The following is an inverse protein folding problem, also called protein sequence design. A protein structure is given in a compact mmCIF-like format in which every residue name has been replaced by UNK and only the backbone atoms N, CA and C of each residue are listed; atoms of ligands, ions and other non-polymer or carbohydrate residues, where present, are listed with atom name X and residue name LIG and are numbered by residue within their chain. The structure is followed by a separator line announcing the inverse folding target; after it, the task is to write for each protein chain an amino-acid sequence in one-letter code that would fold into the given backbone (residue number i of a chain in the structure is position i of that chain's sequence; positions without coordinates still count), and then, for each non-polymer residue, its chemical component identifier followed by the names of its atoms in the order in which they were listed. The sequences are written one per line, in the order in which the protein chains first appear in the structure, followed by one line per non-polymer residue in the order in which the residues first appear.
data_IF_544773478538
#
_entry.id   IF_544773478538
#
_cell.length_a   1.000
_cell.length_b   1.000
_cell.length_c   1.000
_cell.angle_alpha   90.00
_cell.angle_beta   90.00
_cell.angle_gamma   90.00
#
_symmetry.space_group_name_H-M   'P 1'
#
loop_
_entity.id
_entity.type
_entity.pdbx_description
1 polymer ?
#
# COMPACT_ATOMS: atom_id res chain seq x y z
N UNK A 1 3.27 11.38 -22.83
CA UNK A 1 2.09 10.80 -23.24
C UNK A 1 1.09 10.57 -22.19
N UNK A 2 0.21 10.96 -22.42
CA UNK A 2 -1.29 11.67 -21.28
C UNK A 2 -2.26 9.90 -21.76
N UNK A 3 -1.96 9.17 -20.26
CA UNK A 3 -2.98 8.12 -20.35
C UNK A 3 -4.64 8.66 -21.15
N UNK A 4 -4.76 7.84 -22.29
CA UNK A 4 -6.37 7.63 -22.64
C UNK A 4 -6.79 7.39 -21.02
N UNK A 5 -7.44 7.93 -20.22
CA UNK A 5 -8.10 7.29 -19.46
C UNK A 5 -9.59 7.14 -20.64
N UNK A 6 -9.96 5.85 -20.69
CA UNK A 6 -10.89 4.98 -21.39
C UNK A 6 -12.06 5.23 -20.22
N UNK A 7 -12.64 6.91 -20.21
CA UNK A 7 -13.84 7.29 -19.91
C UNK A 7 -15.20 6.28 -20.12
N UNK A 8 -15.38 5.38 -19.22
CA UNK A 8 -17.22 4.84 -19.82
C UNK A 8 -18.09 5.93 -20.28
N UNK A 9 -18.63 5.69 -21.06
CA UNK A 9 -19.80 6.48 -21.85
C UNK A 9 -20.75 7.43 -21.03
N UNK A 10 -21.22 8.25 -20.59
CA UNK A 10 -22.00 8.55 -19.58
C UNK A 10 -23.34 8.36 -20.07
N UNK A 11 -23.97 7.33 -18.92
CA UNK A 11 -25.22 6.30 -18.90
C UNK A 11 -26.40 7.30 -18.72
N UNK A 12 -27.18 7.67 -19.61
CA UNK A 12 -28.50 8.37 -19.54
C UNK A 12 -29.70 7.56 -19.82
N UNK A 13 -30.73 7.44 -18.96
CA UNK A 13 -32.04 7.50 -19.27
C UNK A 13 -33.04 8.88 -19.70
N UNK A 14 -33.36 8.60 -20.75
CA UNK A 14 -34.45 9.54 -21.25
C UNK A 14 -35.94 9.26 -21.40
N UNK A 15 -36.42 10.06 -20.39
CA UNK A 15 -37.89 9.70 -20.59
C UNK A 15 -38.87 10.53 -22.03
N UNK A 16 -39.19 10.41 -23.23
CA UNK A 16 -39.61 11.06 -24.21
C UNK A 16 -40.41 10.46 -24.92
N UNK A 17 -42.13 10.30 -25.32
CA UNK A 17 -42.81 10.25 -26.24
C UNK A 17 -42.45 10.77 -27.95
N UNK A 18 -42.27 11.30 -27.86
CA UNK A 18 -41.49 12.15 -29.16
C UNK A 18 -40.01 11.44 -29.69
N UNK A 19 -40.44 10.64 -30.22
CA UNK A 19 -38.63 9.96 -30.69
C UNK A 19 -38.14 11.06 -31.61
N UNK A 20 -38.86 11.96 -32.70
CA UNK A 20 -38.01 12.82 -32.86
C UNK A 20 -37.35 14.03 -32.21
N UNK A 21 -38.18 14.01 -31.41
CA UNK A 21 -37.85 15.25 -30.67
C UNK A 21 -36.38 14.94 -29.41
N UNK A 22 -36.46 13.21 -28.94
CA UNK A 22 -35.24 12.37 -28.15
C UNK A 22 -34.44 12.58 -29.49
N UNK A 23 -34.18 11.93 -30.53
CA UNK A 23 -33.44 12.33 -30.87
C UNK A 23 -32.45 13.58 -31.50
N UNK A 24 -33.16 14.72 -31.65
CA UNK A 24 -32.56 15.60 -31.23
C UNK A 24 -31.94 16.14 -30.28
N UNK A 25 -32.39 16.26 -29.05
CA UNK A 25 -31.62 16.05 -27.83
C UNK A 25 -30.39 15.58 -27.91
N UNK A 26 -30.56 14.21 -28.45
CA UNK A 26 -29.86 12.98 -28.04
C UNK A 26 -28.47 13.70 -29.12
N UNK A 27 -28.70 14.22 -30.09
CA UNK A 27 -27.97 14.18 -31.37
C UNK A 27 -26.87 15.47 -30.49
N UNK A 28 -27.99 16.20 -30.43
CA UNK A 28 -27.22 17.25 -29.70
C UNK A 28 -25.90 17.67 -28.70
N UNK A 29 -26.27 16.19 -27.67
CA UNK A 29 -25.03 16.24 -27.05
C UNK A 29 -24.06 15.44 -27.63
N UNK A 30 -24.09 14.87 -28.66
CA UNK A 30 -23.23 13.86 -29.52
C UNK A 30 -22.48 15.01 -30.41
N UNK A 31 -23.41 15.89 -31.36
CA UNK A 31 -22.34 16.74 -31.91
C UNK A 31 -21.60 17.73 -31.25
N UNK A 32 -21.53 17.39 -30.08
CA UNK A 32 -21.03 18.90 -28.78
C UNK A 32 -20.07 17.72 -28.29
N UNK A 33 -19.75 16.47 -28.84
CA UNK A 33 -18.72 15.53 -28.23
C UNK A 33 -18.35 14.86 -26.99
N UNK A 34 -19.78 14.46 -26.74
CA UNK A 34 -20.01 13.96 -25.15
C UNK A 34 -20.31 12.46 -25.84
N UNK A 35 -19.01 11.41 -25.12
CA UNK A 35 -19.70 10.21 -25.78
C UNK A 35 -20.14 9.47 -24.45
N UNK A 36 -21.83 9.35 -25.14
CA UNK A 36 -22.94 9.10 -24.37
C UNK A 36 -23.65 7.56 -24.74
N UNK A 37 -24.26 7.07 -23.72
CA UNK A 37 -24.87 5.68 -23.53
C UNK A 37 -26.26 6.07 -23.23
N UNK A 38 -27.46 6.49 -23.93
CA UNK A 38 -28.58 6.92 -24.36
C UNK A 38 -29.94 5.99 -24.26
N UNK A 39 -30.44 5.87 -22.93
CA UNK A 39 -31.69 4.60 -22.99
C UNK A 39 -32.92 5.40 -23.25
N UNK A 40 -33.55 5.39 -24.48
CA UNK A 40 -34.75 6.24 -24.64
C UNK A 40 -36.52 5.06 -24.08
N UNK A 41 -36.84 5.71 -22.81
CA UNK A 41 -38.27 4.90 -22.81
C UNK A 41 -39.53 6.11 -23.01
N UNK A 42 -41.00 5.77 -23.55
CA UNK A 42 -41.53 6.51 -24.26
C UNK A 42 -42.80 6.68 -23.33
N UNK A 43 -43.19 5.68 -21.73
CA UNK A 43 -43.97 6.07 -21.26
C UNK A 43 -43.26 6.13 -19.67
N UNK A 44 -44.22 6.31 -18.75
CA UNK A 44 -44.15 6.62 -17.24
C UNK A 44 -43.92 4.80 -16.94
N UNK A 45 -44.77 3.81 -17.58
CA UNK A 45 -44.30 2.64 -17.15
C UNK A 45 -42.71 1.79 -17.09
N UNK A 46 -42.31 2.03 -18.52
CA UNK A 46 -41.01 1.88 -19.19
C UNK A 46 -40.20 2.57 -18.18
N UNK A 47 -40.36 4.04 -18.06
CA UNK A 47 -39.11 4.50 -16.92
C UNK A 47 -39.35 3.85 -15.42
N UNK A 48 -40.36 3.19 -15.04
CA UNK A 48 -40.24 3.13 -13.46
C UNK A 48 -39.69 1.25 -13.68
N UNK A 49 -39.97 0.68 -14.87
CA UNK A 49 -39.30 -0.61 -15.11
C UNK A 49 -37.84 -0.20 -14.93
N UNK A 50 -37.42 0.74 -15.97
CA UNK A 50 -36.48 0.56 -16.46
C UNK A 50 -35.07 1.47 -14.63
N UNK A 51 -35.58 2.43 -14.38
CA UNK A 51 -34.83 2.79 -13.07
C UNK A 51 -34.88 1.53 -11.93
N UNK A 52 -35.42 -0.06 -12.21
CA UNK A 52 -35.36 -1.04 -11.20
C UNK A 52 -33.87 -1.99 -11.90
N UNK A 53 -33.77 -1.61 -13.15
CA UNK A 53 -33.15 -2.51 -14.06
C UNK A 53 -31.53 -2.51 -13.91
N UNK A 54 -31.47 -1.26 -13.88
CA UNK A 54 -29.82 -0.74 -13.94
C UNK A 54 -30.29 0.75 -13.29
N UNK A 55 -28.47 1.33 -12.72
CA UNK A 55 -28.54 2.76 -12.68
C UNK A 55 -28.02 3.43 -13.42
N UNK A 56 -28.14 4.50 -14.01
CA UNK A 56 -28.14 5.46 -14.63
C UNK A 56 -27.46 7.24 -14.34
N UNK A 57 -26.71 7.69 -14.46
CA UNK A 57 -25.67 8.59 -13.78
C UNK A 57 -26.68 10.19 -14.23
N UNK A 58 -27.35 10.47 -15.56
CA UNK A 58 -28.38 11.66 -15.58
C UNK A 58 -29.60 10.54 -16.40
N UNK A 59 -30.94 11.17 -15.96
CA UNK A 59 -32.26 11.08 -16.18
C UNK A 59 -32.53 12.55 -17.02
N UNK A 60 -32.82 12.05 -18.05
CA UNK A 60 -33.60 13.38 -18.94
C UNK A 60 -35.31 13.23 -18.80
N UNK A 61 -36.26 13.90 -18.11
CA UNK A 61 -37.60 14.01 -18.21
C UNK A 61 -38.01 15.19 -18.70
N UNK A 62 -39.12 14.51 -19.82
CA UNK A 62 -40.41 14.87 -20.41
C UNK A 62 -41.28 15.63 -19.55
N UNK A 63 -41.44 16.87 -19.54
CA UNK A 63 -42.77 17.06 -18.48
C UNK A 63 -44.09 16.61 -19.07
N UNK A 64 -44.28 15.91 -19.63
CA UNK A 64 -45.53 15.12 -20.19
C UNK A 64 -45.48 14.12 -21.17
N UNK A 65 -45.78 12.90 -20.65
CA UNK A 65 -45.95 11.59 -21.11
C UNK A 65 -47.10 10.88 -21.01
N UNK A 66 -47.53 9.90 -22.28
CA UNK A 66 -49.11 9.67 -22.58
C UNK A 66 -50.06 9.04 -21.49
N UNK A 67 -49.09 8.20 -20.12
CA UNK A 67 -49.42 7.96 -19.15
C UNK A 67 -48.41 8.19 -17.64
N UNK A 68 -48.21 9.66 -18.09
CA UNK A 68 -47.96 10.40 -17.01
C UNK A 68 -47.08 11.34 -17.03
N UNK A 69 -46.83 11.96 -15.92
CA UNK A 69 -45.43 13.18 -16.07
C UNK A 69 -44.13 13.31 -15.59
N UNK A 70 -43.05 14.19 -15.21
CA UNK A 70 -41.77 14.30 -15.42
C UNK A 70 -41.90 14.71 -13.73
N UNK A 71 -42.76 15.13 -13.40
CA UNK A 71 -43.23 15.50 -12.09
C UNK A 71 -43.34 14.45 -11.05
N UNK A 72 -44.12 13.65 -11.44
CA UNK A 72 -44.35 12.18 -10.78
C UNK A 72 -43.08 11.25 -10.85
N UNK A 73 -42.30 11.03 -12.17
CA UNK A 73 -40.72 10.95 -12.38
C UNK A 73 -40.23 11.42 -10.94
N UNK A 74 -39.82 12.31 -10.97
CA UNK A 74 -38.96 13.29 -10.09
C UNK A 74 -39.26 12.84 -8.56
N UNK A 75 -40.47 12.86 -8.55
CA UNK A 75 -41.39 12.42 -6.79
C UNK A 75 -40.94 11.15 -6.36
N UNK A 76 -40.81 9.89 -7.66
CA UNK A 76 -40.38 8.45 -7.34
C UNK A 76 -38.57 8.38 -7.05
N UNK A 77 -37.94 9.30 -7.92
CA UNK A 77 -36.13 9.52 -7.88
C UNK A 77 -36.41 9.73 -6.23
N UNK A 78 -36.68 10.97 -6.11
CA UNK A 78 -36.33 11.80 -4.28
C UNK A 78 -36.52 10.79 -3.53
N UNK A 79 -38.24 9.84 -3.67
CA UNK A 79 -38.55 9.10 -2.49
C UNK A 79 -37.76 7.75 -2.64
N UNK A 80 -36.98 7.40 -3.50
CA UNK A 80 -36.17 6.19 -3.37
C UNK A 80 -34.82 6.64 -3.63
N UNK A 81 -34.18 8.11 -3.23
CA UNK A 81 -33.25 8.63 -2.81
C UNK A 81 -31.98 7.81 -4.36
N UNK A 82 -32.45 7.75 -5.24
CA UNK A 82 -31.47 7.54 -6.43
C UNK A 82 -30.62 8.55 -6.85
N UNK A 83 -29.15 7.68 -6.64
CA UNK A 83 -27.96 8.63 -6.69
C UNK A 83 -27.54 9.00 -8.06
N UNK A 84 -28.82 9.86 -8.93
CA UNK A 84 -29.05 10.24 -10.06
C UNK A 84 -29.18 11.93 -10.41
N UNK A 85 -28.73 12.54 -11.42
CA UNK A 85 -28.95 13.68 -11.29
C UNK A 85 -29.94 14.32 -13.03
N UNK A 86 -30.79 15.17 -12.46
CA UNK A 86 -32.17 15.01 -13.59
C UNK A 86 -32.27 16.32 -14.01
N UNK A 87 -32.43 16.54 -15.30
CA UNK A 87 -32.72 17.30 -16.11
C UNK A 87 -34.09 17.42 -16.60
N UNK A 88 -35.11 18.20 -16.76
CA UNK A 88 -36.44 18.04 -16.75
C UNK A 88 -36.38 19.31 -18.22
N UNK A 89 -37.34 18.68 -18.97
CA UNK A 89 -37.11 19.23 -20.46
C UNK A 89 -39.04 19.40 -20.66
N UNK A 90 -39.67 20.70 -20.84
CA UNK A 90 -40.37 21.50 -21.14
C UNK A 90 -41.05 22.40 -22.51
N UNK A 91 -42.09 21.98 -22.80
CA UNK A 91 -42.20 23.26 -23.86
C UNK A 91 -42.65 24.61 -23.00
N UNK A 92 -42.84 24.51 -22.40
CA UNK A 92 -43.39 26.25 -21.63
C UNK A 92 -42.28 26.85 -20.08
N UNK A 93 -42.12 28.30 -20.28
CA UNK A 93 -41.93 28.54 -18.83
C UNK A 93 -42.55 28.62 -18.09
N UNK A 94 -42.78 27.93 -17.19
CA UNK A 94 -43.82 28.07 -16.14
C UNK A 94 -43.10 28.06 -14.82
N UNK A 95 -43.37 29.30 -14.07
CA UNK A 95 -42.25 29.37 -13.17
C UNK A 95 -42.80 28.66 -11.86
N UNK A 96 -44.12 27.95 -11.87
CA UNK A 96 -43.97 26.92 -10.60
C UNK A 96 -43.74 26.06 -11.11
N UNK A 97 -43.83 25.63 -12.16
CA UNK A 97 -43.20 24.29 -12.26
C UNK A 97 -42.04 24.40 -12.24
N UNK A 98 -41.08 25.07 -12.45
CA UNK A 98 -39.64 24.95 -12.26
C UNK A 98 -39.23 25.48 -10.82
N UNK A 99 -40.20 26.06 -10.26
CA UNK A 99 -39.56 25.84 -8.84
C UNK A 99 -39.89 24.89 -8.24
N UNK A 100 -41.09 24.02 -8.73
CA UNK A 100 -41.66 22.81 -7.81
C UNK A 100 -40.49 21.46 -8.44
N UNK A 101 -39.98 21.30 -9.34
CA UNK A 101 -38.76 20.53 -9.89
C UNK A 101 -37.82 20.86 -9.06
N UNK A 102 -37.18 21.72 -9.06
CA UNK A 102 -36.04 22.47 -8.21
C UNK A 102 -36.58 22.18 -6.67
N UNK A 103 -37.06 22.53 -6.26
CA UNK A 103 -37.77 21.24 -5.03
C UNK A 103 -37.67 20.05 -4.76
N UNK A 104 -37.68 19.92 -5.96
CA UNK A 104 -37.58 18.17 -5.31
C UNK A 104 -36.32 17.44 -6.01
N UNK A 105 -35.45 18.34 -6.38
CA UNK A 105 -33.61 18.04 -6.45
C UNK A 105 -33.76 18.08 -7.89
N UNK A 106 -34.32 18.66 -9.22
CA UNK A 106 -33.88 18.42 -10.32
C UNK A 106 -32.50 19.26 -10.22
N UNK A 107 -31.69 18.68 -11.35
CA UNK A 107 -30.43 19.51 -11.31
C UNK A 107 -30.76 20.97 -12.44
N UNK A 108 -31.19 20.67 -13.15
CA UNK A 108 -32.00 21.45 -14.06
C UNK A 108 -32.88 21.34 -14.75
N UNK A 109 -33.69 22.63 -15.30
CA UNK A 109 -34.81 22.63 -15.97
C UNK A 109 -34.36 23.24 -17.80
N UNK A 110 -34.57 22.39 -18.84
CA UNK A 110 -34.34 22.99 -19.83
C UNK A 110 -35.81 23.15 -20.77
N UNK A 111 -35.71 24.42 -21.37
CA UNK A 111 -36.54 24.37 -22.51
C UNK A 111 -36.71 23.87 -23.82
N UNK A 112 -37.71 22.68 -24.46
CA UNK A 112 -37.13 22.19 -25.40
C UNK A 112 -36.93 23.06 -27.08
N UNK A 113 -37.33 24.30 -26.26
CA UNK A 113 -37.09 25.51 -27.77
C UNK A 113 -35.55 25.82 -27.66
N UNK A 114 -35.29 25.65 -26.57
CA UNK A 114 -33.84 25.67 -26.35
C UNK A 114 -32.52 25.28 -25.92
N UNK A 115 -32.43 24.32 -27.09
CA UNK A 115 -31.29 22.95 -26.64
C UNK A 115 -29.69 23.40 -26.51
N UNK A 116 -29.63 25.08 -27.14
CA UNK A 116 -28.02 24.96 -27.42
C UNK A 116 -27.69 25.14 -26.20
N UNK A 117 -28.39 25.12 -24.81
CA UNK A 117 -27.97 25.20 -23.67
C UNK A 117 -27.66 23.65 -22.95
N UNK A 118 -28.27 22.50 -23.44
CA UNK A 118 -28.32 21.25 -22.84
C UNK A 118 -26.97 21.25 -22.99
N UNK A 119 -25.97 20.95 -23.72
CA UNK A 119 -24.80 20.78 -23.74
C UNK A 119 -23.53 21.72 -22.63
N UNK A 120 -23.92 22.81 -21.91
CA UNK A 120 -23.12 23.36 -21.20
C UNK A 120 -24.08 23.23 -19.51
N UNK A 121 -25.09 22.72 -19.61
CA UNK A 121 -25.74 21.84 -18.19
C UNK A 121 -25.42 20.82 -18.15
N UNK A 122 -25.31 19.72 -18.95
CA UNK A 122 -24.91 18.35 -18.98
C UNK A 122 -22.80 18.44 -18.73
N UNK A 123 -22.61 19.22 -19.13
CA UNK A 123 -21.10 19.79 -18.45
C UNK A 123 -20.92 19.84 -17.14
N UNK A 124 -21.77 21.06 -16.76
CA UNK A 124 -21.74 21.38 -15.42
C UNK A 124 -22.46 20.17 -14.54
N UNK A 125 -23.33 19.54 -14.36
CA UNK A 125 -23.89 18.32 -13.88
C UNK A 125 -22.46 17.51 -13.66
N UNK A 126 -21.55 16.85 -15.00
CA UNK A 126 -21.01 15.94 -14.93
C UNK A 126 -19.75 15.99 -14.14
N UNK A 127 -19.52 17.54 -14.42
CA UNK A 127 -17.85 18.25 -13.08
C UNK A 127 -18.50 17.96 -11.93
N UNK A 128 -19.84 18.31 -11.99
CA UNK A 128 -20.14 18.31 -10.28
C UNK A 128 -20.01 16.99 -9.46
N UNK A 129 -20.56 16.47 -10.01
CA UNK A 129 -21.01 14.73 -9.95
C UNK A 129 -19.31 14.20 -9.98
N UNK A 130 -18.30 14.62 -11.31
CA UNK A 130 -16.78 14.13 -10.59
C UNK A 130 -16.51 14.38 -9.40
N UNK A 131 -16.74 15.99 -8.63
CA UNK A 131 -15.86 16.71 -7.84
C UNK A 131 -16.38 16.05 -6.14
N UNK A 132 -17.52 15.54 -7.02
CA UNK A 132 -18.91 15.04 -5.52
C UNK A 132 -17.90 13.59 -4.80
N UNK A 133 -17.94 12.84 -6.29
CA UNK A 133 -17.50 11.20 -6.61
C UNK A 133 -15.97 11.07 -6.27
N UNK A 134 -15.26 12.05 -6.15
CA UNK A 134 -13.71 12.16 -5.99
C UNK A 134 -13.55 12.47 -4.30
N UNK A 135 -14.63 13.17 -3.85
CA UNK A 135 -14.77 13.44 -2.49
C UNK A 135 -14.82 12.42 -1.59
N UNK A 136 -15.63 11.50 -2.19
CA UNK A 136 -16.42 10.35 -1.18
C UNK A 136 -15.20 9.36 -1.63
N UNK A 137 -14.69 9.01 -2.84
CA UNK A 137 -13.87 8.28 -2.81
C UNK A 137 -11.96 8.38 -2.31
N UNK A 138 -12.46 9.56 -1.98
CA UNK A 138 -11.36 10.06 -1.03
C UNK A 138 -11.43 10.23 0.14
N UNK A 139 -12.40 10.32 0.85
CA UNK A 139 -12.79 10.07 2.19
C UNK A 139 -12.81 8.38 2.64
N UNK A 140 -13.42 7.61 1.35
CA UNK A 140 -13.81 5.94 1.36
C UNK A 140 -11.91 5.48 1.08
N UNK A 141 -11.24 5.87 1.22
CA UNK A 141 -9.70 5.98 0.90
C UNK A 141 -9.06 6.17 2.03
N UNK A 142 -9.37 7.51 2.47
CA UNK A 142 -8.50 7.77 3.69
C UNK A 142 -9.08 7.24 5.04
N UNK A 143 -10.52 6.93 5.54
CA UNK A 143 -11.00 6.07 6.17
C UNK A 143 -10.32 4.26 6.20
N UNK A 144 -10.43 3.92 5.08
CA UNK A 144 -10.18 2.36 4.96
C UNK A 144 -8.90 2.16 5.05
N UNK A 145 -7.38 3.00 4.86
CA UNK A 145 -6.20 3.01 5.18
C UNK A 145 -5.78 1.94 6.08
N UNK A 146 -4.60 0.97 6.04
CA UNK A 146 -4.33 0.57 7.03
C UNK A 146 -3.36 1.73 7.74
N UNK A 147 -2.65 1.90 7.22
CA UNK A 147 -1.60 3.49 7.85
C UNK A 147 -1.69 4.26 8.89
N UNK A 148 -1.25 4.82 9.34
CA UNK A 148 -2.39 6.19 10.56
C UNK A 148 -2.08 7.52 9.87
N UNK A 149 -2.95 7.79 8.84
CA UNK A 149 -3.40 9.19 8.38
C UNK A 149 -3.80 10.10 8.91
N UNK A 150 -3.37 11.70 8.72
CA UNK A 150 -4.06 12.80 9.73
C UNK A 150 -3.38 13.94 8.54
N UNK A 151 -4.28 14.50 8.88
CA UNK A 151 -3.77 16.16 8.82
C UNK A 151 -4.23 16.74 9.57
N UNK A 152 -3.01 17.66 9.65
CA UNK A 152 -2.31 18.73 10.74
C UNK A 152 -2.32 20.26 10.61
N UNK A 153 -2.96 20.99 11.38
CA UNK A 153 -2.31 22.38 11.26
C UNK A 153 -0.96 22.40 11.07
N UNK A 154 -0.57 24.05 10.47
CA UNK A 154 0.80 24.72 10.79
C UNK A 154 1.35 24.35 12.08
N UNK A 155 0.58 24.35 13.31
CA UNK A 155 1.11 24.42 14.48
C UNK A 155 1.32 22.85 14.90
N UNK A 156 0.95 21.61 14.29
CA UNK A 156 1.11 20.31 14.33
C UNK A 156 -0.06 19.92 15.13
N UNK A 157 -1.26 20.63 15.17
CA UNK A 157 -2.55 20.40 16.00
C UNK A 157 -3.66 19.47 14.78
N UNK A 158 -3.85 17.91 15.17
CA UNK A 158 -4.29 17.46 14.25
C UNK A 158 -6.05 18.09 14.01
N UNK A 159 -6.28 18.34 12.76
CA UNK A 159 -7.27 18.62 11.64
C UNK A 159 -8.29 17.22 11.51
N UNK A 160 -7.55 16.33 10.79
CA UNK A 160 -8.18 14.58 10.79
C UNK A 160 -7.45 13.75 11.23
N UNK A 161 -7.85 13.33 11.00
CA UNK A 161 -7.64 11.69 11.63
C UNK A 161 -8.18 10.19 11.41
N UNK A 162 -7.91 9.61 9.87
CA UNK A 162 -8.63 8.07 10.30
C UNK A 162 -8.97 6.91 10.78
N UNK A 163 -9.84 6.32 10.69
CA UNK A 163 -10.10 5.16 11.59
C UNK A 163 -8.68 4.10 11.95
N UNK A 164 -7.89 4.06 10.92
CA UNK A 164 -6.73 3.11 12.00
C UNK A 164 -6.31 3.86 13.29
N UNK A 165 -5.82 4.98 13.61
CA UNK A 165 -5.62 5.39 14.68
C UNK A 165 -6.40 4.95 16.49
N UNK A 166 -7.49 4.50 16.19
CA UNK A 166 -8.17 3.76 17.15
C UNK A 166 -7.92 2.42 16.88
N UNK A 167 -7.89 1.66 15.75
CA UNK A 167 -7.61 0.51 15.16
C UNK A 167 -6.02 0.08 15.90
N UNK A 168 -4.87 1.05 15.83
CA UNK A 168 -3.52 0.71 15.76
C UNK A 168 -3.24 0.89 17.12
N UNK A 169 -3.89 1.79 17.35
CA UNK A 169 -3.21 2.85 18.90
C UNK A 169 -4.54 2.50 20.05
N UNK A 170 -5.49 2.55 19.97
CA UNK A 170 -6.45 2.17 20.75
C UNK A 170 -7.20 3.07 21.37
N UNK A 171 -6.87 4.41 20.72
CA UNK A 171 -7.58 5.78 21.31
C UNK A 171 -8.86 6.17 20.54
N UNK A 172 -9.68 6.34 20.75
CA UNK A 172 -11.06 7.21 19.93
C UNK A 172 -10.00 8.51 19.07
N UNK A 173 -10.63 8.05 17.99
CA UNK A 173 -9.56 9.61 17.02
C UNK A 173 -10.62 10.99 17.67
N UNK A 174 -11.96 11.24 17.69
CA UNK A 174 -12.04 12.14 18.90
C UNK A 174 -11.35 12.62 19.54
N UNK A 175 -11.09 11.86 20.69
CA UNK A 175 -9.70 12.12 21.88
C UNK A 175 -8.25 12.80 21.12
N UNK A 176 -8.34 12.09 19.87
CA UNK A 176 -6.84 12.95 19.38
C UNK A 176 -6.97 14.18 18.32
N UNK A 177 -8.44 14.35 18.17
CA UNK A 177 -8.61 15.71 17.17
C UNK A 177 -8.34 16.97 18.10
N UNK A 178 -7.50 17.66 17.45
CA UNK A 178 -6.72 18.82 18.05
C UNK A 178 -5.84 19.09 19.21
N UNK A 179 -5.36 17.76 19.17
CA UNK A 179 -4.01 17.46 20.39
C UNK A 179 -2.82 17.77 19.36
N UNK A 180 -1.67 18.21 19.88
CA UNK A 180 -0.70 18.59 19.34
C UNK A 180 -0.01 17.33 19.08
N UNK A 181 0.33 16.78 17.52
CA UNK A 181 1.18 15.30 17.15
C UNK A 181 2.69 15.32 17.61
N UNK A 182 2.90 16.62 18.48
CA UNK A 182 4.17 16.43 19.05
C UNK A 182 3.86 15.73 20.76
N UNK A 183 3.01 16.20 20.97
CA UNK A 183 2.48 15.27 22.56
C UNK A 183 2.75 13.84 22.24
N UNK A 184 2.46 13.09 21.42
CA UNK A 184 2.50 11.87 20.68
C UNK A 184 3.85 11.59 20.53
N UNK A 185 4.76 12.37 20.95
CA UNK A 185 6.52 12.16 20.19
C UNK A 185 7.14 12.21 21.59
N UNK A 186 7.91 11.43 21.64
CA UNK A 186 9.20 11.28 23.00
C UNK A 186 9.19 13.07 22.93
N UNK A 187 9.92 13.25 23.74
CA UNK A 187 10.97 14.19 23.85
C UNK A 187 12.26 14.67 23.27
N UNK A 188 12.86 13.39 23.33
CA UNK A 188 14.02 13.07 22.95
C UNK A 188 14.31 12.74 21.34
N UNK A 189 13.17 12.02 20.85
CA UNK A 189 13.13 12.48 19.01
C UNK A 189 13.03 13.42 18.52
N UNK A 190 12.66 14.96 19.01
CA UNK A 190 12.26 16.19 18.51
C UNK A 190 12.83 17.09 17.79
N UNK A 191 14.52 16.34 17.84
CA UNK A 191 15.78 17.02 17.08
C UNK A 191 15.74 16.96 15.73
N UNK A 192 15.17 15.88 15.01
CA UNK A 192 15.84 15.42 13.97
C UNK A 192 14.55 16.01 12.64
N UNK A 193 15.49 16.97 11.93
CA UNK A 193 14.90 18.11 10.84
C UNK A 193 15.05 17.15 9.79
N UNK A 194 14.08 16.39 9.26
CA UNK A 194 13.50 16.34 8.15
C UNK A 194 12.78 14.89 7.43
N UNK A 195 11.96 15.35 6.69
CA UNK A 195 10.69 14.36 6.16
C UNK A 195 10.30 13.36 6.49
N UNK A 196 11.19 12.36 7.16
CA UNK A 196 10.78 11.08 8.02
C UNK A 196 11.66 10.86 9.09
N UNK A 197 10.84 10.77 10.60
CA UNK A 197 11.29 10.50 11.83
C UNK A 197 10.54 9.21 12.22
N UNK A 198 11.55 8.32 13.29
CA UNK A 198 10.52 7.16 13.77
C UNK A 198 10.44 7.78 15.51
N UNK A 199 9.64 7.28 15.78
CA UNK A 199 9.29 7.23 17.47
C UNK A 199 8.30 6.40 17.96
N UNK A 200 8.52 6.14 19.51
CA UNK A 200 7.65 5.01 20.03
C UNK A 200 6.20 5.59 20.84
N UNK A 201 5.09 5.57 20.58
CA UNK A 201 3.79 5.49 21.20
C UNK A 201 3.27 4.52 21.55
N UNK A 202 2.90 4.17 22.74
CA UNK A 202 1.91 3.68 23.29
C UNK A 202 2.66 2.15 22.64
N UNK A 203 3.66 1.73 23.26
CA UNK A 203 4.52 0.85 22.90
C UNK A 203 4.21 0.20 21.42
N UNK A 204 4.21 1.09 20.49
CA UNK A 204 4.72 1.07 19.15
C UNK A 204 5.14 1.74 18.70
N UNK A 205 6.50 1.26 17.81
CA UNK A 205 7.12 2.07 17.12
C UNK A 205 6.31 2.91 15.78
N UNK A 206 6.29 3.91 15.50
CA UNK A 206 5.64 4.35 14.57
C UNK A 206 6.61 5.19 13.22
N UNK A 207 6.60 4.96 12.20
CA UNK A 207 7.39 5.96 11.25
C UNK A 207 6.78 6.40 10.72
N UNK A 208 7.11 8.33 11.10
CA UNK A 208 6.27 9.51 10.39
C UNK A 208 6.92 9.72 8.82
N UNK A 209 6.10 10.29 7.95
CA UNK A 209 6.66 10.81 6.93
C UNK A 209 5.29 12.15 6.49
N UNK A 210 6.23 12.81 6.26
CA UNK A 210 5.40 14.32 5.88
C UNK A 210 4.49 13.63 4.16
N UNK A 211 3.63 13.85 3.82
CA UNK A 211 3.18 13.60 2.44
C UNK A 211 3.22 14.80 1.69
N UNK A 212 2.42 15.60 2.06
CA UNK A 212 1.95 16.74 1.28
C UNK A 212 1.88 17.90 2.06
N UNK A 213 2.23 19.37 1.59
CA UNK A 213 1.69 20.34 2.66
C UNK A 213 0.91 21.38 1.69
N UNK A 214 -0.12 21.60 1.68
CA UNK A 214 -0.99 22.80 0.95
C UNK A 214 -1.22 23.57 1.79
N UNK A 215 -1.14 24.96 1.65
CA UNK A 215 -1.18 26.47 2.33
C UNK A 215 -0.71 25.61 3.85
N UNK A 216 -2.09 26.21 4.95
CA UNK A 216 -1.27 25.64 5.95
C UNK A 216 -1.66 24.48 6.54
N UNK A 217 -1.95 23.98 6.05
CA UNK A 217 -2.54 21.87 6.20
C UNK A 217 -1.58 21.49 5.72
N UNK A 218 -0.52 20.57 6.88
CA UNK A 218 0.26 19.70 6.39
C UNK A 218 -0.42 17.97 6.52
N UNK A 219 -0.17 17.43 5.25
CA UNK A 219 -0.70 15.83 5.43
C UNK A 219 0.40 14.86 5.95
N UNK A 220 0.48 13.55 6.69
CA UNK A 220 1.23 12.97 7.32
C UNK A 220 0.97 11.52 7.38
N UNK A 221 1.95 11.09 7.51
CA UNK A 221 1.46 9.36 7.47
C UNK A 221 2.11 8.52 8.16
N UNK A 222 1.43 7.97 9.42
CA UNK A 222 2.30 7.46 10.35
C UNK A 222 2.11 5.80 10.09
N UNK A 223 2.94 4.89 9.49
CA UNK A 223 3.68 3.67 9.78
C UNK A 223 3.94 2.97 10.92
N UNK A 224 2.87 1.91 11.38
CA UNK A 224 3.25 1.27 12.43
C UNK A 224 4.90 -0.10 11.74
N UNK A 225 5.83 0.13 12.24
CA UNK A 225 7.21 -0.59 12.11
C UNK A 225 7.51 -1.56 13.16
N UNK A 226 6.25 -1.72 14.23
CA UNK A 226 6.50 -2.27 15.61
C UNK A 226 7.46 -3.58 15.46
N UNK A 227 6.88 -4.80 14.45
CA UNK A 227 7.28 -5.47 14.12
C UNK A 227 8.32 -5.71 13.21
N UNK A 228 8.63 -5.06 12.61
CA UNK A 228 10.04 -4.92 11.99
C UNK A 228 11.14 -4.45 12.98
N UNK A 229 11.05 -3.43 13.60
CA UNK A 229 11.93 -3.52 15.11
C UNK A 229 12.57 -3.88 16.14
N UNK A 230 11.14 -4.85 16.61
CA UNK A 230 11.31 -6.23 17.29
C UNK A 230 12.28 -7.38 16.27
N UNK A 231 11.96 -7.41 15.11
CA UNK A 231 12.94 -8.16 14.58
C UNK A 231 13.93 -8.15 14.19
N UNK A 232 14.50 -7.04 14.41
CA UNK A 232 15.80 -5.90 13.57
C UNK A 232 16.53 -6.24 15.38
N UNK A 233 15.92 -6.05 16.61
CA UNK A 233 16.64 -6.55 18.00
C UNK A 233 16.47 -7.69 17.98
N UNK A 234 15.60 -8.71 17.54
CA UNK A 234 16.30 -10.37 17.90
C UNK A 234 17.12 -10.20 17.22
N UNK A 235 17.62 -10.31 15.73
CA UNK A 235 18.59 -10.48 14.90
C UNK A 235 19.68 -9.98 15.45
N UNK A 236 20.21 -8.58 15.87
CA UNK A 236 20.79 -8.73 16.42
C UNK A 236 21.47 -8.97 18.00
N UNK A 237 20.54 -9.20 18.77
CA UNK A 237 20.79 -10.00 19.62
C UNK A 237 21.73 -11.26 19.25
N UNK A 238 21.17 -12.03 18.34
CA UNK A 238 21.28 -13.25 17.67
C UNK A 238 22.99 -12.80 17.40
N UNK A 239 22.83 -12.33 16.63
CA UNK A 239 24.60 -12.16 15.72
C UNK A 239 25.29 -11.84 16.78
N UNK A 240 25.11 -10.90 17.65
CA UNK A 240 25.95 -10.79 19.19
C UNK A 240 26.75 -12.07 19.56
N UNK A 241 25.67 -12.85 19.77
CA UNK A 241 25.45 -14.10 20.66
C UNK A 241 26.15 -14.90 19.88
N UNK A 242 26.22 -14.98 18.72
CA UNK A 242 26.87 -15.82 17.61
C UNK A 242 28.04 -15.35 17.55
N UNK A 243 28.65 -14.43 17.59
CA UNK A 243 30.18 -13.52 17.66
C UNK A 243 31.03 -14.16 18.77
N UNK A 244 30.28 -14.27 19.90
CA UNK A 244 30.51 -14.36 21.37
C UNK A 244 30.87 -16.15 21.28
N UNK A 245 30.20 -16.85 20.88
CA UNK A 245 30.00 -18.22 20.17
C UNK A 245 31.84 -18.60 19.29
N UNK A 246 31.96 -18.06 18.23
CA UNK A 246 32.58 -17.98 17.24
C UNK A 246 34.31 -17.74 18.24
N UNK A 247 34.07 -16.66 18.84
CA UNK A 247 34.86 -16.17 19.69
C UNK A 247 35.38 -16.65 20.41
N UNK A 248 34.69 -17.70 21.21
CA UNK A 248 34.72 -18.87 22.63
C UNK A 248 35.41 -19.60 21.68
N UNK A 249 34.72 -20.69 20.09
CA UNK A 249 35.42 -21.70 19.61
C UNK A 249 36.80 -21.39 18.79
N UNK A 250 37.22 -20.01 18.38
CA UNK A 250 38.44 -19.55 18.41
C UNK A 250 39.42 -19.82 19.23
N UNK A 251 39.23 -19.32 20.68
CA UNK A 251 39.59 -19.60 21.99
C UNK A 251 40.02 -21.34 21.92
N UNK A 252 39.25 -21.92 22.05
CA UNK A 252 39.27 -23.32 22.57
C UNK A 252 40.14 -24.40 21.58
N UNK A 253 39.91 -23.76 20.13
CA UNK A 253 40.65 -24.06 19.39
C UNK A 253 42.36 -23.89 19.18
N UNK A 254 42.67 -22.85 19.62
CA UNK A 254 43.98 -22.20 19.67
C UNK A 254 44.65 -22.87 20.68
N UNK A 255 43.41 -23.14 21.80
CA UNK A 255 44.17 -23.65 22.77
C UNK A 255 44.40 -25.20 22.95
N UNK A 256 43.47 -25.92 22.04
CA UNK A 256 43.82 -27.43 21.38
C UNK A 256 45.27 -27.53 20.55
N UNK A 257 45.58 -26.34 19.85
CA UNK A 257 46.66 -25.95 18.86
C UNK A 257 47.93 -26.09 19.89
N UNK A 258 47.83 -25.18 20.78
CA UNK A 258 48.90 -25.02 21.88
C UNK A 258 49.47 -25.96 22.21
N UNK A 259 48.33 -26.58 22.90
CA UNK A 259 48.76 -27.85 23.66
C UNK A 259 49.15 -29.41 22.82
N UNK A 260 49.17 -29.61 22.13
CA UNK A 260 49.42 -30.15 20.80
C UNK A 260 50.89 -29.87 20.79
N UNK A 261 51.20 -28.83 20.20
CA UNK A 261 52.40 -27.95 20.38
C UNK A 261 53.72 -28.39 21.76
N UNK A 262 53.04 -28.78 22.56
CA UNK A 262 53.37 -28.33 23.95
C UNK A 262 53.67 -30.28 24.37
N UNK A 263 53.22 -31.59 23.26
CA UNK A 263 53.34 -32.10 23.67
C UNK A 263 54.48 -33.34 23.29
N UNK A 264 55.52 -33.61 23.96
CA UNK A 264 56.69 -34.24 23.31
C UNK A 264 56.75 -35.32 22.68
N UNK A 265 55.59 -35.89 22.98
CA UNK A 265 55.47 -36.81 22.01
C UNK A 265 54.93 -36.45 20.89
N UNK A 266 55.15 -37.27 19.23
CA UNK A 266 55.03 -36.66 18.55
C UNK A 266 53.35 -37.00 18.11
N UNK A 267 52.85 -35.93 17.63
CA UNK A 267 51.21 -35.72 17.43
C UNK A 267 51.50 -35.43 15.51
N UNK A 268 50.86 -35.97 14.87
CA UNK A 268 50.53 -36.40 13.41
C UNK A 268 48.68 -36.28 13.19
N UNK A 269 48.07 -35.39 12.40
CA UNK A 269 46.75 -35.87 11.96
C UNK A 269 46.99 -35.55 10.68
N UNK A 270 46.20 -36.49 9.77
CA UNK A 270 45.73 -36.33 8.58
C UNK A 270 44.77 -36.73 8.30
N UNK A 271 44.57 -36.14 6.67
CA UNK A 271 42.73 -35.99 6.13
C UNK A 271 43.12 -37.52 6.06
N UNK A 272 41.63 -38.04 5.18
CA UNK A 272 41.23 -39.24 4.93
C UNK A 272 41.28 -39.82 3.85
N UNK A 273 42.42 -39.26 2.74
CA UNK A 273 43.66 -39.13 1.85
C UNK A 273 44.77 -39.01 2.55
N UNK A 274 45.34 -39.40 3.41
CA UNK A 274 46.65 -39.72 4.12
C UNK A 274 47.10 -38.28 4.25
N UNK A 275 46.90 -37.06 3.49
CA UNK A 275 47.57 -36.11 3.86
C UNK A 275 48.17 -35.18 5.50
N UNK A 276 48.91 -35.39 5.63
CA UNK A 276 49.45 -34.77 7.04
C UNK A 276 48.82 -33.19 6.85
N UNK A 277 47.77 -32.87 8.01
CA UNK A 277 47.23 -31.55 8.41
C UNK A 277 47.58 -31.03 9.00
N UNK A 278 48.00 -31.90 10.98
CA UNK A 278 49.13 -31.07 11.94
C UNK A 278 50.06 -31.90 12.06
N UNK A 279 51.15 -31.14 12.31
CA UNK A 279 52.50 -31.53 13.16
C UNK A 279 53.14 -30.38 14.10
N UNK A 280 53.16 -31.61 14.93
CA UNK A 280 53.47 -31.00 16.82
C UNK A 280 55.03 -30.88 16.50
N UNK A 281 55.62 -30.44 17.73
CA UNK A 281 57.27 -30.01 17.73
C UNK A 281 58.06 -31.40 18.13
N UNK A 282 56.84 -32.11 18.41
CA UNK A 282 57.30 -33.33 19.43
C UNK A 282 57.67 -34.52 18.27
N UNK A 283 56.73 -34.01 17.05
CA UNK A 283 57.14 -34.69 15.80
C UNK A 283 58.24 -33.98 14.83
N UNK A 284 58.64 -32.72 15.13
CA UNK A 284 60.02 -31.99 14.39
C UNK A 284 61.14 -32.92 15.65
N UNK A 285 61.11 -32.88 16.72
CA UNK A 285 62.08 -33.84 17.47
C UNK A 285 62.40 -35.22 16.77
N UNK A 286 61.66 -36.15 16.56
CA UNK A 286 61.14 -37.65 16.67
C UNK A 286 61.90 -37.80 14.98
N UNK A 287 61.02 -36.86 14.27
CA UNK A 287 61.75 -37.09 12.87
C UNK A 287 62.59 -36.41 11.87
N UNK A 288 62.93 -34.89 12.59
CA UNK A 288 64.40 -34.35 12.45
C UNK A 288 64.06 -33.27 11.00
N UNK A 289 62.48 -33.07 10.66
CA UNK A 289 62.35 -32.52 10.00
C UNK A 289 60.97 -31.63 9.95
N UNK A 290 60.65 -30.85 9.11
CA UNK A 290 59.45 -29.93 9.30
C UNK A 290 58.33 -30.25 8.34
N UNK A 291 57.44 -29.92 8.58
CA UNK A 291 56.24 -30.72 7.94
C UNK A 291 56.06 -29.92 6.65
N UNK A 292 56.00 -30.76 5.29
CA UNK A 292 55.64 -30.28 4.40
C UNK A 292 54.27 -29.92 3.80
N UNK A 293 53.32 -28.69 4.16
CA UNK A 293 52.31 -28.07 4.11
C UNK A 293 51.90 -28.14 2.60
N UNK A 294 50.72 -27.77 2.13
CA UNK A 294 50.86 -27.38 0.58
C UNK A 294 50.21 -26.25 0.65
N UNK A 295 51.37 -25.12 0.06
CA UNK A 295 51.50 -23.86 0.52
C UNK A 295 52.43 -23.60 1.15
N UNK A 296 53.63 -23.82 1.38
CA UNK A 296 55.30 -23.44 1.61
C UNK A 296 56.14 -24.04 0.55
N UNK A 297 56.49 -22.90 -0.08
CA UNK A 297 57.73 -23.18 -1.39
C UNK A 297 59.04 -23.83 -0.74
N UNK A 298 59.10 -25.40 -1.15
CA UNK A 298 60.68 -26.29 -1.64
C UNK A 298 60.91 -26.36 0.33
N UNK A 299 61.99 -27.56 -0.16
CA UNK A 299 62.22 -28.54 -0.75
C UNK A 299 62.57 -29.52 -0.33
N UNK A 300 62.41 -30.61 -1.05
CA UNK A 300 62.75 -32.25 -0.77
C UNK A 300 64.41 -32.85 -1.04
N UNK A 301 65.19 -34.02 -0.99
CA UNK A 301 64.22 -35.42 -0.20
C UNK A 301 65.63 -35.93 0.50
N UNK A 302 66.10 -37.05 0.57
CA UNK A 302 65.99 -38.07 0.01
C UNK A 302 64.81 -39.73 0.29
N UNK A 303 64.00 -40.28 -0.44
CA UNK A 303 63.74 -41.03 -0.53
C UNK A 303 65.05 -42.07 -0.08
N UNK A 304 64.39 -42.88 0.99
CA UNK A 304 65.18 -44.32 0.80
C UNK A 304 64.38 -44.99 1.05
N UNK A 305 64.56 -46.24 0.05
CA UNK A 305 63.46 -47.60 -0.20
C UNK A 305 64.94 -48.60 0.49
N UNK A 306 64.47 -49.35 0.79
CA UNK A 306 64.81 -51.21 1.15
C UNK A 306 65.81 -51.22 2.18
N UNK A 307 65.72 -52.63 2.72
CA UNK A 307 65.17 -53.78 3.02
C UNK A 307 65.27 -54.90 3.94
N UNK A 308 64.45 -55.73 4.32
CA UNK A 308 65.01 -56.91 4.63
C UNK A 308 64.87 -56.83 6.91
N UNK A 309 64.20 -58.02 6.56
CA UNK A 309 63.99 -59.38 7.49
C UNK A 309 64.68 -59.39 9.07
N UNK A 310 63.66 -60.09 9.99
CA UNK A 310 64.16 -61.46 10.87
C UNK A 310 64.25 -60.37 12.03
N UNK A 311 63.57 -60.92 13.39
CA UNK A 311 62.69 -62.02 14.02
C UNK A 311 64.02 -62.54 15.34
N UNK A 312 63.06 -62.19 16.55
CA UNK A 312 63.74 -63.20 17.67
C UNK A 312 62.38 -63.08 18.36
N UNK A 313 61.38 -63.86 18.66
CA UNK A 313 61.60 -64.95 19.84
C UNK A 313 62.72 -64.93 20.75
N UNK A 314 61.88 -65.43 22.01
CA UNK A 314 61.09 -65.76 22.59
C UNK A 314 61.35 -66.09 24.27
N UNK A 315 60.49 -66.43 25.07
CA UNK A 315 60.46 -67.19 26.74
C UNK A 315 61.29 -66.80 27.49
N UNK A 316 61.09 -65.97 28.92
CA UNK A 316 60.54 -67.19 29.98
C UNK A 316 60.04 -66.48 30.90
N UNK A 317 58.72 -66.50 31.62
CA UNK A 317 58.16 -66.97 32.67
C UNK A 317 57.68 -67.94 32.59
N UNK A 318 57.77 -69.05 32.55
CA UNK A 318 58.08 -70.32 33.35
C UNK A 318 58.89 -71.19 32.31
#
# INVERSE_FOLDING_TARGET
MASQQTTQPLSVLHLEDDVSLARKINQKLIDDGFDISIELVRTYKDFLAQIEQQSFQIIFLDDHVPDGNGLQAMKVIQQRQLPVSVVMFSDILDEVAIVDCMRLGAADYVLKTNLERLPEVVRHIVSENQKQNAIIDFQKFFETSADLLCACDKHGHFISLNQAWSDVLGFPVEELRGKSFLDLIFPDDRAATHARYQSLFNMRWLQWSTALQTGEVIYAIARDITELKQNEIKLSSENESLIQQIEQYKVEVTQKSIVADQIHDSVITTDLKGIITSWNHGSEKVFGYLPVYPGAGRQHPPRTGHTGSRAANAAQVR
#
